data_IF_132851862177
#
_entry.id   IF_132851862177
#
_cell.length_a   1.000
_cell.length_b   1.000
_cell.length_c   1.000
_cell.angle_alpha   90.00
_cell.angle_beta   90.00
_cell.angle_gamma   90.00
#
_symmetry.space_group_name_H-M   'P 1'
#
loop_
_entity.id
_entity.type
_entity.pdbx_description
1 polymer ?
#
# COMPACT_ATOMS: atom_id res chain seq x y z
N UNK A 1 -21.53 -12.01 -35.34
CA UNK A 1 -22.12 -12.18 -33.60
C UNK A 1 -21.53 -12.87 -33.00
N UNK A 2 -20.10 -12.65 -32.18
CA UNK A 2 -19.11 -13.65 -31.47
C UNK A 2 -19.38 -12.69 -30.15
N UNK A 3 -19.43 -13.85 -29.40
CA UNK A 3 -19.99 -13.54 -28.29
C UNK A 3 -19.10 -12.83 -27.27
N UNK A 4 -19.78 -11.85 -26.01
CA UNK A 4 -19.06 -10.62 -25.18
C UNK A 4 -18.18 -11.62 -24.24
N UNK A 5 -16.93 -11.05 -24.41
CA UNK A 5 -16.17 -11.39 -23.24
C UNK A 5 -15.73 -9.76 -22.96
N UNK A 6 -16.95 -9.61 -21.74
CA UNK A 6 -16.99 -8.58 -20.23
C UNK A 6 -15.26 -8.81 -19.90
N UNK A 7 -14.39 -8.87 -20.70
CA UNK A 7 -12.69 -8.32 -19.08
C UNK A 7 -13.69 -7.10 -18.34
N UNK A 8 -13.88 -7.13 -17.40
CA UNK A 8 -14.29 -6.10 -16.03
C UNK A 8 -13.39 -5.37 -16.21
N UNK A 9 -13.40 -4.11 -16.67
CA UNK A 9 -11.45 -3.81 -16.36
C UNK A 9 -11.48 -2.92 -15.22
N UNK A 10 -10.74 -3.51 -14.06
CA UNK A 10 -9.94 -3.21 -13.38
C UNK A 10 -9.20 -1.67 -13.93
N UNK A 11 -9.70 -0.74 -13.54
CA UNK A 11 -9.06 0.20 -13.73
C UNK A 11 -7.50 0.46 -13.97
N UNK A 12 -6.52 -0.49 -13.36
CA UNK A 12 -5.58 -0.37 -13.91
C UNK A 12 -4.96 -1.86 -14.74
N UNK A 13 -4.15 -0.99 -15.16
CA UNK A 13 -3.08 -2.32 -16.22
C UNK A 13 -2.20 -3.40 -15.16
N UNK A 14 -2.07 -4.45 -15.29
CA UNK A 14 -1.87 -5.61 -14.55
C UNK A 14 -0.17 -4.93 -14.35
N UNK A 15 0.54 -4.13 -15.11
CA UNK A 15 2.11 -3.62 -14.93
C UNK A 15 1.69 -2.08 -13.94
N UNK A 16 0.90 -2.14 -13.46
CA UNK A 16 0.09 -0.72 -12.91
C UNK A 16 -0.23 -1.18 -11.86
N UNK A 17 -1.10 -2.42 -11.71
CA UNK A 17 -1.26 -3.17 -10.32
C UNK A 17 -0.05 -3.69 -9.69
N UNK A 18 1.10 -4.01 -10.25
CA UNK A 18 2.27 -4.95 -9.61
C UNK A 18 3.02 -3.55 -9.24
N UNK A 19 2.61 -2.39 -9.92
CA UNK A 19 3.52 -1.57 -9.24
C UNK A 19 3.09 -0.75 -7.74
N UNK A 20 1.56 -0.94 -7.63
CA UNK A 20 1.23 -0.46 -6.71
C UNK A 20 1.19 -1.41 -5.30
N UNK A 21 1.27 -2.61 -5.78
CA UNK A 21 1.80 -3.70 -4.91
C UNK A 21 3.24 -3.61 -4.16
N UNK A 22 4.05 -3.10 -5.22
CA UNK A 22 5.38 -2.76 -4.69
C UNK A 22 5.54 -1.71 -4.51
N UNK A 23 4.82 -0.70 -4.30
CA UNK A 23 4.77 0.69 -3.04
C UNK A 23 3.91 0.62 -2.32
N UNK A 24 3.29 -0.55 -1.74
CA UNK A 24 2.56 -0.80 -0.44
C UNK A 24 3.72 -1.83 0.29
N UNK A 25 4.45 -2.80 -0.42
CA UNK A 25 5.61 -3.44 0.59
C UNK A 25 6.89 -2.40 0.71
N UNK A 26 7.25 -1.42 0.05
CA UNK A 26 8.13 -0.47 0.39
C UNK A 26 7.69 0.23 1.43
N UNK A 27 6.43 0.76 1.42
CA UNK A 27 6.12 1.53 2.62
C UNK A 27 5.68 0.92 3.86
N UNK A 28 5.33 -0.56 3.44
CA UNK A 28 5.62 -1.36 5.11
C UNK A 28 6.58 -1.44 5.19
N UNK A 29 7.61 -1.88 4.85
CA UNK A 29 9.08 -1.26 5.45
C UNK A 29 9.37 -0.74 5.51
N UNK A 30 9.19 0.70 5.27
CA UNK A 30 9.44 1.70 5.61
C UNK A 30 9.06 2.27 7.31
N UNK A 31 7.64 1.83 7.43
CA UNK A 31 6.25 1.93 8.43
C UNK A 31 7.36 1.02 9.47
N UNK A 32 7.41 -0.15 9.25
CA UNK A 32 7.95 -0.92 10.32
C UNK A 32 9.05 -0.61 10.96
N UNK A 33 9.97 0.16 10.15
CA UNK A 33 11.58 0.06 10.28
C UNK A 33 11.31 1.60 11.29
N UNK A 34 10.48 2.62 10.97
CA UNK A 34 10.27 3.61 11.45
C UNK A 34 9.29 3.27 13.03
N UNK A 35 8.88 2.52 12.97
CA UNK A 35 7.98 1.72 14.12
C UNK A 35 9.02 1.68 15.22
N UNK A 36 9.85 0.49 15.01
CA UNK A 36 11.40 0.00 15.67
C UNK A 36 11.81 1.12 16.17
N UNK A 37 11.77 2.00 15.49
CA UNK A 37 12.74 3.61 16.30
C UNK A 37 12.37 4.30 17.00
N UNK A 38 11.15 4.63 16.93
CA UNK A 38 10.30 5.10 17.52
C UNK A 38 9.52 4.34 18.78
N UNK A 39 9.56 2.86 18.99
CA UNK A 39 9.49 2.23 20.19
C UNK A 39 10.85 2.36 20.73
N UNK A 40 12.02 2.33 20.11
CA UNK A 40 13.62 2.19 20.57
C UNK A 40 13.51 3.86 21.20
N UNK A 41 13.48 4.72 20.52
CA UNK A 41 13.59 6.29 21.44
C UNK A 41 12.24 6.32 22.40
N UNK A 42 12.98 7.48 23.31
CA UNK A 42 12.33 6.85 24.69
C UNK A 42 11.31 8.52 24.00
N UNK A 43 10.75 8.78 22.80
CA UNK A 43 9.58 9.70 22.33
C UNK A 43 8.32 9.86 22.86
N UNK A 44 7.72 11.08 22.76
CA UNK A 44 6.53 11.10 22.91
C UNK A 44 5.76 10.56 22.40
N UNK A 45 4.46 9.59 22.86
CA UNK A 45 3.32 8.53 22.47
C UNK A 45 2.56 9.41 20.76
N UNK A 46 2.70 10.70 20.84
CA UNK A 46 2.34 11.61 19.49
C UNK A 46 3.08 11.21 18.61
N UNK A 47 4.33 11.08 18.38
CA UNK A 47 5.22 10.61 17.07
C UNK A 47 4.37 9.64 16.81
N UNK A 48 4.14 8.56 17.30
CA UNK A 48 3.41 7.07 16.91
C UNK A 48 2.40 7.24 15.68
N UNK A 49 2.32 8.78 15.98
CA UNK A 49 0.67 8.93 14.78
C UNK A 49 1.37 9.22 13.20
N UNK A 50 3.18 9.52 13.19
CA UNK A 50 3.67 9.81 12.07
C UNK A 50 3.42 8.22 11.53
N UNK A 51 3.44 7.00 12.14
CA UNK A 51 3.57 5.99 11.59
C UNK A 51 2.07 5.55 11.06
N UNK A 52 1.27 6.31 10.69
CA UNK A 52 -0.30 6.82 10.20
C UNK A 52 0.21 6.18 8.69
N UNK A 53 0.67 7.54 8.01
CA UNK A 53 0.73 7.77 6.54
C UNK A 53 1.73 6.42 5.64
N UNK A 54 3.09 6.02 6.16
CA UNK A 54 3.27 4.62 6.12
C UNK A 54 2.19 3.68 5.70
N UNK A 55 1.71 3.11 6.78
CA UNK A 55 0.81 2.17 6.99
C UNK A 55 -0.71 2.58 5.79
N UNK A 56 -1.14 4.03 6.43
CA UNK A 56 -1.98 4.23 5.10
C UNK A 56 -1.56 3.68 3.83
N UNK A 57 -0.63 4.45 3.55
CA UNK A 57 -0.41 4.20 1.86
C UNK A 57 0.23 2.54 1.87
N UNK A 58 0.77 2.02 2.36
CA UNK A 58 0.46 0.46 2.59
C UNK A 58 -0.50 -0.17 2.14
N UNK A 59 -1.96 -0.23 3.11
CA UNK A 59 -2.91 -0.22 2.97
C UNK A 59 -3.78 -0.10 1.71
N UNK A 60 -3.41 1.15 0.76
CA UNK A 60 -4.17 1.45 -0.20
C UNK A 60 -3.30 1.27 -1.26
N UNK A 61 -1.87 0.59 -0.82
CA UNK A 61 -0.94 -0.02 -2.64
C UNK A 61 -1.65 -1.01 -2.46
N UNK A 62 -1.89 -2.16 -1.28
CA UNK A 62 -2.20 -3.36 -1.60
C UNK A 62 -3.69 -3.60 -2.09
N UNK A 63 -4.88 -2.12 -1.81
CA UNK A 63 -6.13 -2.65 -2.22
C UNK A 63 -6.13 -2.09 -3.38
N UNK A 64 -5.37 -0.90 -3.90
CA UNK A 64 -4.89 -0.97 -5.52
C UNK A 64 -4.96 -1.83 -6.45
N UNK A 65 -3.83 -2.53 -5.79
CA UNK A 65 -2.13 -3.85 -6.58
C UNK A 65 -3.59 -4.95 -6.93
N UNK A 66 -4.46 -5.22 -5.39
CA UNK A 66 -4.84 -6.89 -5.45
C UNK A 66 -6.66 -6.69 -6.36
N UNK A 67 -6.78 -5.10 -5.93
CA UNK A 67 -8.32 -4.98 -6.51
C UNK A 67 -8.56 -4.65 -7.64
N UNK A 68 -7.09 -3.83 -8.54
CA UNK A 68 -6.98 -3.55 -9.60
C UNK A 68 -7.62 -2.36 -9.68
N UNK A 69 -8.43 -1.26 -8.79
CA UNK A 69 -9.01 -0.23 -8.55
C UNK A 69 -8.15 0.89 -8.81
#
# INVERSE_FOLDING_TARGET
MASSWVELPGNLSPHAASKRLRSGVIMLAIGLALGVVLVKSDLPIAYRALLFLPFFMTANGFYQGLYRT
#
